data_IF_227001306144
#
_entry.id   IF_227001306144
#
_cell.length_a   1.000
_cell.length_b   1.000
_cell.length_c   1.000
_cell.angle_alpha   90.00
_cell.angle_beta   90.00
_cell.angle_gamma   90.00
#
_symmetry.space_group_name_H-M   'P 1'
#
loop_
_entity.id
_entity.type
_entity.pdbx_description
1 polymer ?
#
# COMPACT_ATOMS: atom_id res chain seq x y z
N UNK A 1 -4.55 31.64 -0.93
CA UNK A 1 -5.83 30.77 -1.18
C UNK A 1 -6.51 30.41 -2.26
N UNK A 2 -6.26 29.87 -3.14
CA UNK A 2 -7.05 29.76 -4.28
C UNK A 2 -8.32 28.63 -4.44
N UNK A 3 -9.48 28.75 -4.62
CA UNK A 3 -10.38 27.71 -4.93
C UNK A 3 -10.86 27.62 -6.11
N UNK A 4 -10.60 26.52 -7.20
CA UNK A 4 -10.82 26.25 -8.06
C UNK A 4 -11.73 24.90 -8.75
N UNK A 5 -12.17 24.86 -9.62
CA UNK A 5 -12.28 23.34 -10.13
C UNK A 5 -11.29 22.59 -10.41
N UNK A 6 -12.34 21.18 -10.41
CA UNK A 6 -10.86 20.47 -10.72
C UNK A 6 -10.01 20.56 -12.03
N UNK A 7 -10.88 20.50 -12.81
CA UNK A 7 -10.61 20.86 -14.30
C UNK A 7 -9.57 21.80 -14.58
N UNK A 8 -9.99 23.05 -13.85
CA UNK A 8 -9.02 24.05 -14.14
C UNK A 8 -7.69 23.81 -13.29
N UNK A 9 -7.86 23.01 -11.86
CA UNK A 9 -6.60 22.78 -11.19
C UNK A 9 -5.61 21.74 -11.89
N UNK A 10 -5.93 20.91 -13.02
CA UNK A 10 -5.27 19.66 -13.06
C UNK A 10 -3.60 20.11 -13.80
N UNK A 11 -3.60 21.53 -14.25
CA UNK A 11 -2.82 22.25 -14.77
C UNK A 11 -1.49 22.11 -13.80
N UNK A 12 -1.48 22.55 -12.28
CA UNK A 12 -0.70 22.40 -11.36
C UNK A 12 0.05 21.27 -11.00
N UNK A 13 -0.55 20.15 -10.89
CA UNK A 13 -0.18 19.34 -11.10
C UNK A 13 1.21 18.45 -12.10
N UNK A 14 0.96 19.24 -13.18
CA UNK A 14 2.04 19.18 -14.11
C UNK A 14 1.54 18.07 -15.26
N UNK A 15 2.66 17.66 -16.18
CA UNK A 15 2.40 16.42 -17.49
C UNK A 15 3.28 15.49 -17.45
N UNK A 16 3.41 14.92 -16.07
CA UNK A 16 4.10 13.48 -15.31
C UNK A 16 3.28 12.84 -16.00
N UNK A 17 3.64 11.47 -15.81
CA UNK A 17 2.74 9.96 -16.15
C UNK A 17 1.70 10.25 -14.84
N UNK A 18 2.57 10.17 -13.80
CA UNK A 18 2.17 10.27 -12.13
C UNK A 18 1.00 11.42 -12.18
N UNK A 19 0.94 12.55 -12.59
CA UNK A 19 0.23 13.52 -12.83
C UNK A 19 -0.94 13.32 -13.57
N UNK A 20 -0.91 12.80 -14.98
CA UNK A 20 -2.26 12.47 -15.38
C UNK A 20 -3.03 11.05 -14.50
N UNK A 21 -2.04 10.14 -14.44
CA UNK A 21 -2.58 9.10 -13.27
C UNK A 21 -3.69 9.66 -12.31
N UNK A 22 -2.84 10.25 -11.18
CA UNK A 22 -3.62 11.53 -10.50
C UNK A 22 -4.75 12.02 -10.92
N UNK A 23 -4.83 12.78 -12.16
CA UNK A 23 -5.84 13.20 -12.45
C UNK A 23 -7.10 12.62 -12.95
N UNK A 24 -6.81 10.92 -13.33
CA UNK A 24 -7.42 10.10 -13.81
C UNK A 24 -8.22 9.86 -12.53
N UNK A 25 -7.36 9.07 -11.53
CA UNK A 25 -7.73 8.65 -9.82
C UNK A 25 -8.55 9.83 -10.03
N UNK A 26 -8.11 10.98 -9.40
CA UNK A 26 -9.18 11.93 -9.17
C UNK A 26 -10.78 12.00 -9.54
N UNK A 27 -10.85 11.65 -10.48
CA UNK A 27 -12.05 11.51 -11.66
C UNK A 27 -12.99 10.58 -10.93
N UNK A 28 -12.41 9.33 -10.72
CA UNK A 28 -12.75 7.98 -10.32
C UNK A 28 -13.12 8.06 -9.15
N UNK A 29 -12.42 9.08 -8.22
CA UNK A 29 -13.29 9.36 -6.57
C UNK A 29 -13.98 10.36 -7.00
N UNK A 30 -14.22 11.14 -7.58
CA UNK A 30 -15.17 12.24 -8.09
C UNK A 30 -14.88 13.07 -7.40
N UNK A 31 -13.74 14.13 -7.29
CA UNK A 31 -13.41 15.05 -7.41
C UNK A 31 -13.98 16.33 -8.32
N UNK A 32 -14.64 17.57 -7.62
CA UNK A 32 -14.91 18.32 -7.81
C UNK A 32 -14.16 19.95 -7.90
N UNK A 33 -14.12 19.78 -6.68
CA UNK A 33 -13.57 21.41 -5.97
C UNK A 33 -11.83 21.34 -5.52
N UNK A 34 -10.85 22.04 -5.93
CA UNK A 34 -9.63 22.01 -5.60
C UNK A 34 -9.74 23.23 -4.61
N UNK A 35 -8.47 23.15 -3.30
CA UNK A 35 -8.61 23.98 -2.27
C UNK A 35 -6.83 23.69 -2.73
N UNK A 36 -5.98 25.02 -3.65
CA UNK A 36 -4.71 25.15 -3.72
C UNK A 36 -3.75 25.98 -2.58
N UNK A 37 -3.00 25.36 -1.61
CA UNK A 37 -1.94 25.98 -0.90
C UNK A 37 -0.98 26.26 -1.52
N UNK A 38 -0.36 27.15 -2.12
CA UNK A 38 0.99 27.84 -2.93
C UNK A 38 2.28 28.11 -1.90
N UNK A 39 2.03 28.00 -0.30
CA UNK A 39 3.57 27.93 0.01
C UNK A 39 3.61 26.95 1.45
N UNK A 40 3.14 25.68 1.10
CA UNK A 40 3.31 24.45 2.10
C UNK A 40 4.39 23.87 2.40
N UNK A 41 5.11 23.67 3.70
CA UNK A 41 6.59 23.06 3.81
C UNK A 41 5.92 21.48 3.97
N UNK A 42 6.30 20.83 3.00
CA UNK A 42 6.05 19.34 3.37
C UNK A 42 7.25 18.62 3.88
N UNK A 43 7.44 18.50 4.69
CA UNK A 43 8.03 17.35 5.66
C UNK A 43 9.48 16.80 5.12
N UNK A 44 8.76 15.70 4.32
CA UNK A 44 9.63 14.68 3.88
C UNK A 44 10.47 15.37 3.06
N UNK A 45 10.11 16.25 1.98
CA UNK A 45 10.70 17.20 0.71
C UNK A 45 11.53 17.84 1.55
N UNK A 46 11.31 18.77 2.60
CA UNK A 46 12.40 19.97 3.52
C UNK A 46 13.47 18.56 3.48
N UNK A 47 13.18 17.63 4.24
CA UNK A 47 14.91 16.61 4.76
C UNK A 47 15.49 16.64 3.25
N UNK A 48 14.51 16.03 2.33
CA UNK A 48 15.16 15.88 1.13
C UNK A 48 16.39 16.67 0.21
N UNK A 49 15.37 18.16 0.89
CA UNK A 49 16.28 19.63 -0.27
C UNK A 49 17.28 19.87 0.83
N UNK A 50 17.28 19.80 1.83
CA UNK A 50 18.01 19.64 2.74
C UNK A 50 19.48 19.46 2.88
N UNK A 51 19.29 17.80 2.40
CA UNK A 51 20.13 16.63 2.39
C UNK A 51 20.83 16.93 0.89
N UNK A 52 19.88 17.05 -0.41
CA UNK A 52 20.80 16.79 -1.97
C UNK A 52 20.46 18.61 -2.47
N UNK A 53 19.09 18.82 -2.98
CA UNK A 53 18.75 20.48 -3.89
C UNK A 53 19.48 21.25 -3.08
N UNK A 54 19.40 21.83 -1.74
CA UNK A 54 20.21 22.84 -1.00
C UNK A 54 21.46 23.25 -1.37
N UNK A 55 22.67 21.85 -1.92
CA UNK A 55 23.37 22.08 -2.67
C UNK A 55 23.45 22.40 -4.29
N UNK A 56 22.98 22.43 -4.68
CA UNK A 56 22.81 22.51 -6.17
C UNK A 56 23.22 24.46 -6.41
N UNK A 57 23.46 24.33 -7.77
CA UNK A 57 23.89 25.88 -8.11
C UNK A 57 22.42 26.44 -8.27
N UNK A 58 21.75 25.54 -8.99
CA UNK A 58 20.40 26.45 -9.32
C UNK A 58 19.49 25.75 -8.06
N UNK A 59 19.11 26.57 -6.80
CA UNK A 59 18.32 25.64 -5.82
C UNK A 59 16.91 26.03 -5.79
N UNK A 60 16.27 24.82 -5.69
CA UNK A 60 15.21 25.34 -5.93
C UNK A 60 13.67 25.60 -5.21
N UNK A 61 12.86 26.12 -5.12
CA UNK A 61 12.08 26.62 -3.76
C UNK A 61 11.86 25.24 -2.81
N UNK A 62 12.11 25.81 -1.37
CA UNK A 62 11.94 24.76 -0.23
C UNK A 62 10.04 24.93 -0.13
N UNK A 63 9.51 25.95 -0.60
CA UNK A 63 8.15 25.45 -0.46
C UNK A 63 7.54 24.83 -1.61
N UNK A 64 6.60 23.92 -1.24
CA UNK A 64 5.50 22.98 -1.91
C UNK A 64 4.43 23.84 -2.44
N UNK A 65 3.58 23.46 -3.70
CA UNK A 65 2.00 23.65 -3.46
C UNK A 65 1.56 21.99 -2.88
N UNK A 66 0.33 22.20 -2.07
CA UNK A 66 -0.88 21.27 -1.77
C UNK A 66 -1.99 21.19 -2.17
N UNK A 67 -2.47 20.61 -3.30
CA UNK A 67 -3.30 20.73 -3.85
C UNK A 67 -4.48 19.52 -2.74
N UNK A 68 -5.71 20.09 -2.41
CA UNK A 68 -6.88 19.12 -1.68
C UNK A 68 -7.94 19.59 -2.70
N UNK A 69 -8.53 18.28 -2.07
CA UNK A 69 -9.81 17.45 -2.92
C UNK A 69 -10.74 17.38 -2.40
N UNK A 70 -11.88 17.63 -2.76
CA UNK A 70 -13.41 17.68 -2.42
C UNK A 70 -14.73 17.85 -3.40
N UNK A 71 -15.32 16.23 -3.09
CA UNK A 71 -16.26 15.82 -4.02
C UNK A 71 -17.58 16.90 -4.31
N UNK A 72 -17.97 17.83 -3.01
CA UNK A 72 -18.65 19.02 -3.24
C UNK A 72 -18.31 20.50 -4.26
N UNK A 73 -19.02 20.87 -4.83
CA UNK A 73 -18.99 22.29 -5.11
C UNK A 73 -18.85 23.45 -4.42
N UNK A 74 -17.87 24.18 -4.96
CA UNK A 74 -17.89 25.35 -3.74
C UNK A 74 -17.04 26.70 -4.57
N UNK A 75 -17.69 27.57 -4.20
CA UNK A 75 -16.62 28.99 -4.35
C UNK A 75 -15.50 29.13 -3.49
N UNK A 76 -14.36 30.07 -3.93
CA UNK A 76 -13.99 30.94 -3.34
C UNK A 76 -14.55 31.92 -1.88
N UNK A 77 -15.59 32.40 -2.26
CA UNK A 77 -16.44 33.27 -1.09
C UNK A 77 -17.00 32.01 -0.23
N UNK A 78 -17.41 30.80 -0.59
CA UNK A 78 -18.32 30.14 0.03
C UNK A 78 -17.22 29.29 0.85
N UNK A 79 -15.78 29.35 0.75
CA UNK A 79 -14.59 29.28 1.52
C UNK A 79 -14.18 29.77 2.57
N UNK A 80 -14.23 31.01 2.21
CA UNK A 80 -13.82 32.04 2.82
C UNK A 80 -14.72 32.30 4.35
N UNK A 81 -15.90 32.32 3.70
CA UNK A 81 -17.14 32.40 4.77
C UNK A 81 -16.95 31.49 5.88
N UNK A 82 -16.66 29.96 5.54
CA UNK A 82 -16.36 29.25 6.43
C UNK A 82 -15.18 29.39 7.28
N UNK A 83 -14.35 30.44 7.05
CA UNK A 83 -12.88 30.49 7.94
C UNK A 83 -13.33 31.64 8.65
N UNK A 84 -14.11 32.30 8.22
CA UNK A 84 -14.71 33.50 9.20
C UNK A 84 -15.74 33.23 10.16
N UNK A 85 -16.92 32.19 9.79
CA UNK A 85 -18.01 32.04 10.57
C UNK A 85 -18.09 31.03 11.66
N UNK A 86 -16.84 29.96 10.86
CA UNK A 86 -16.61 28.48 11.06
C UNK A 86 -17.90 27.44 12.00
N UNK A 87 -18.90 27.81 11.06
CA UNK A 87 -20.55 27.16 11.12
C UNK A 87 -19.68 25.92 11.48
N UNK A 88 -20.23 24.70 12.26
CA UNK A 88 -20.49 23.68 12.72
C UNK A 88 -20.51 22.61 11.37
N UNK A 89 -21.87 22.92 10.94
CA UNK A 89 -22.88 22.17 9.97
C UNK A 89 -21.96 22.57 8.43
N UNK A 90 -21.58 23.45 8.11
CA UNK A 90 -20.46 23.48 7.04
C UNK A 90 -19.49 23.13 6.97
N UNK A 91 -18.42 23.11 8.40
CA UNK A 91 -17.17 22.23 8.45
C UNK A 91 -17.30 20.63 8.53
N UNK A 92 -18.70 20.16 8.75
CA UNK A 92 -18.87 18.97 9.02
C UNK A 92 -18.91 18.68 7.71
N UNK A 93 -19.89 19.40 6.74
CA UNK A 93 -19.96 19.08 5.39
C UNK A 93 -18.76 19.24 4.75
N UNK A 94 -18.03 19.93 4.68
CA UNK A 94 -16.63 20.01 3.90
C UNK A 94 -15.36 18.88 4.39
N UNK A 95 -15.69 18.59 5.70
CA UNK A 95 -15.24 16.94 6.37
C UNK A 95 -15.72 16.34 5.56
N UNK A 96 -17.16 15.70 5.25
CA UNK A 96 -17.56 14.70 4.65
C UNK A 96 -16.86 14.77 3.28
N UNK A 97 -17.45 15.62 2.85
CA UNK A 97 -16.59 16.02 1.11
C UNK A 97 -15.23 15.51 0.85
N UNK A 98 -14.61 15.92 2.14
CA UNK A 98 -13.14 15.86 2.10
C UNK A 98 -12.60 14.26 1.29
N UNK A 99 -11.87 14.89 -0.14
CA UNK A 99 -11.42 13.42 -0.53
C UNK A 99 -9.62 13.08 -0.50
N UNK A 100 -8.50 14.19 0.51
CA UNK A 100 -7.49 14.15 -0.09
C UNK A 100 -6.61 15.05 -0.23
N UNK A 101 -5.38 15.34 -0.65
CA UNK A 101 -4.69 16.27 -0.79
C UNK A 101 -3.97 15.12 -1.79
N UNK A 102 -2.76 16.38 -2.71
CA UNK A 102 -1.65 15.73 -3.02
C UNK A 102 -0.83 17.24 -3.14
N UNK A 103 1.00 16.59 -2.51
CA UNK A 103 1.39 17.50 -2.88
C UNK A 103 2.53 17.70 -3.99
N UNK A 104 2.64 19.23 -4.57
CA UNK A 104 3.28 19.40 -6.30
C UNK A 104 4.95 19.78 -5.36
N UNK A 105 6.00 19.10 -5.82
CA UNK A 105 7.55 19.41 -5.29
C UNK A 105 7.48 20.30 -6.62
N UNK A 106 8.55 21.76 -6.20
CA UNK A 106 8.61 22.14 -6.78
C UNK A 106 10.59 21.96 -7.48
N UNK A 107 10.76 20.85 -7.97
CA UNK A 107 11.33 20.23 -8.19
C UNK A 107 10.88 19.59 -10.27
N UNK A 108 11.93 19.81 -11.35
CA UNK A 108 11.00 19.41 -11.96
C UNK A 108 11.86 17.79 -12.74
N UNK A 109 11.35 16.86 -13.35
CA UNK A 109 11.98 16.29 -14.56
C UNK A 109 12.73 16.84 -15.76
N UNK A 110 12.54 15.80 -16.44
CA UNK A 110 13.96 15.90 -17.44
C UNK A 110 13.01 16.85 -18.69
N UNK A 111 11.61 16.68 -18.53
CA UNK A 111 10.80 17.54 -19.42
C UNK A 111 9.93 18.59 -18.44
N UNK A 112 10.31 19.11 -17.97
CA UNK A 112 10.06 20.16 -17.25
C UNK A 112 8.84 20.11 -16.32
N UNK A 113 8.32 18.70 -16.04
CA UNK A 113 7.35 18.83 -15.05
C UNK A 113 7.57 18.32 -13.69
N UNK A 114 6.90 18.84 -12.57
CA UNK A 114 7.13 18.90 -11.49
C UNK A 114 6.62 17.54 -11.00
N UNK A 115 7.39 17.22 -9.97
CA UNK A 115 7.41 15.80 -9.30
C UNK A 115 6.42 15.88 -8.22
N UNK A 116 5.58 14.65 -8.61
CA UNK A 116 4.03 14.28 -7.34
C UNK A 116 4.81 13.78 -5.95
N UNK A 117 4.61 14.72 -5.21
CA UNK A 117 5.26 14.17 -3.88
C UNK A 117 4.00 13.86 -3.05
N UNK A 118 4.03 13.49 -1.68
CA UNK A 118 3.31 12.99 -0.94
C UNK A 118 2.15 13.32 -1.23
N UNK A 119 1.01 11.93 -1.57
CA UNK A 119 -0.14 12.34 -2.03
C UNK A 119 -0.73 11.02 -1.00
N UNK A 120 -2.01 11.50 -0.55
CA UNK A 120 -3.11 10.95 -0.04
C UNK A 120 -4.54 11.07 -0.32
N UNK A 121 -5.05 10.14 -0.66
CA UNK A 121 -6.17 10.46 -1.37
C UNK A 121 -7.29 8.76 -0.70
N UNK A 122 -8.61 9.20 -0.97
CA UNK A 122 -9.62 8.41 -0.66
C UNK A 122 -9.75 7.33 -1.62
N UNK A 123 -9.56 5.91 -1.06
CA UNK A 123 -9.71 4.42 -1.73
C UNK A 123 -10.90 4.79 -2.68
N UNK A 124 -10.60 3.77 -3.55
CA UNK A 124 -12.10 3.62 -4.11
C UNK A 124 -13.28 2.87 -3.24
N UNK A 125 -14.48 2.79 -3.67
CA UNK A 125 -15.32 2.33 -3.19
C UNK A 125 -15.24 1.29 -2.60
N UNK A 126 -15.12 0.59 -1.61
CA UNK A 126 -15.25 -0.82 -0.89
C UNK A 126 -16.24 -1.87 -1.42
N UNK A 127 -17.33 -1.58 -1.37
CA UNK A 127 -18.56 -2.25 -2.24
C UNK A 127 -19.13 -2.16 -3.20
N UNK A 128 -18.83 -3.59 -4.22
CA UNK A 128 -19.39 -3.08 -5.42
C UNK A 128 -20.30 -4.82 -5.72
N UNK A 129 -21.14 -4.30 -6.17
CA UNK A 129 -22.34 -5.62 -6.69
C UNK A 129 -21.93 -6.62 -6.63
N UNK A 130 -21.59 -7.95 -5.78
CA UNK A 130 -21.01 -9.02 -5.25
C UNK A 130 -19.66 -9.21 -5.52
N UNK A 131 -18.75 -8.03 -5.36
CA UNK A 131 -17.47 -8.04 -4.96
C UNK A 131 -16.92 -7.51 -4.22
N UNK A 132 -15.62 -7.52 -3.22
CA UNK A 132 -15.46 -6.76 -2.01
C UNK A 132 -14.06 -6.03 -2.27
N UNK A 133 -13.75 -5.14 -2.34
CA UNK A 133 -12.17 -3.98 -2.20
C UNK A 133 -11.78 -4.29 -0.61
N UNK A 134 -10.47 -4.71 -0.69
CA UNK A 134 -9.97 -4.63 0.53
C UNK A 134 -8.62 -3.76 0.77
N UNK A 135 -8.39 -2.62 1.14
CA UNK A 135 -7.17 -1.45 1.39
C UNK A 135 -6.57 -1.64 2.32
N UNK A 136 -5.31 -1.53 2.44
CA UNK A 136 -4.44 -0.89 3.63
C UNK A 136 -4.74 0.35 3.78
N UNK A 137 -5.36 0.89 5.20
CA UNK A 137 -5.13 2.14 5.12
C UNK A 137 -5.39 2.67 6.50
N UNK A 138 -4.89 3.57 6.89
CA UNK A 138 -4.89 4.22 8.60
C UNK A 138 -5.28 5.81 8.03
N UNK A 139 -5.61 6.27 9.25
CA UNK A 139 -6.22 7.49 9.76
C UNK A 139 -5.18 9.00 9.52
N UNK A 140 -5.19 9.27 8.55
CA UNK A 140 -4.27 10.44 8.57
C UNK A 140 -5.26 11.58 8.81
N UNK A 141 -4.27 12.64 9.55
CA UNK A 141 -5.23 14.00 9.87
C UNK A 141 -4.61 15.03 9.17
N UNK A 142 -5.03 16.04 8.49
CA UNK A 142 -4.14 17.54 7.64
C UNK A 142 -5.17 18.54 8.26
N UNK A 143 -4.11 19.70 8.54
CA UNK A 143 -5.43 20.89 8.34
C UNK A 143 -4.86 21.94 7.31
N UNK A 144 -5.82 22.47 7.06
CA UNK A 144 -6.17 23.76 6.25
C UNK A 144 -6.35 24.71 6.64
N UNK A 145 -5.93 25.69 6.72
CA UNK A 145 -6.04 26.66 7.48
C UNK A 145 -7.03 26.87 8.90
N UNK A 146 -6.46 25.89 10.07
CA UNK A 146 -6.79 25.43 10.66
C UNK A 146 -8.12 24.32 10.74
N UNK A 147 -8.63 24.06 9.69
CA UNK A 147 -9.90 23.26 9.64
C UNK A 147 -9.13 21.68 9.30
N UNK A 148 -9.79 20.99 10.40
CA UNK A 148 -9.34 19.78 10.52
C UNK A 148 -9.72 18.64 9.62
N UNK A 149 -9.20 17.86 8.74
CA UNK A 149 -9.37 16.64 7.90
C UNK A 149 -9.19 15.41 8.23
N UNK A 150 -9.96 14.52 8.34
CA UNK A 150 -9.24 13.45 8.35
C UNK A 150 -9.60 12.27 7.84
N UNK A 151 -8.21 11.56 6.88
CA UNK A 151 -8.96 10.67 5.77
C UNK A 151 -8.14 8.74 6.37
N UNK A 152 -8.91 8.23 5.75
CA UNK A 152 -8.09 6.77 5.46
C UNK A 152 -7.58 6.25 4.17
N UNK A 153 -6.34 6.20 4.40
CA UNK A 153 -5.94 5.75 3.00
C UNK A 153 -3.91 5.41 3.74
N UNK A 154 -3.75 5.16 2.02
CA UNK A 154 -1.77 4.74 2.50
C UNK A 154 -1.22 6.10 1.68
N UNK A 155 -0.44 6.66 1.86
CA UNK A 155 0.56 7.53 1.26
C UNK A 155 1.17 7.23 0.49
N UNK A 156 1.41 7.83 -1.11
CA UNK A 156 1.69 7.70 -1.92
C UNK A 156 2.86 8.54 -1.99
N UNK A 157 3.89 8.57 -3.17
CA UNK A 157 5.04 9.41 -3.31
C UNK A 157 5.44 9.11 -4.94
N UNK A 158 5.83 9.75 -5.67
CA UNK A 158 6.48 9.79 -6.84
C UNK A 158 7.95 9.83 -6.40
N UNK A 159 9.00 8.71 -7.07
CA UNK A 159 10.38 9.01 -6.68
C UNK A 159 11.12 10.29 -7.29
N UNK A 160 12.02 10.87 -6.61
CA UNK A 160 13.13 12.01 -6.54
C UNK A 160 14.04 11.17 -7.45
N UNK A 161 14.56 10.88 -8.15
CA UNK A 161 16.06 10.40 -8.56
C UNK A 161 17.58 10.98 -8.19
N UNK A 162 17.08 12.32 -7.39
CA UNK A 162 18.31 12.91 -6.67
C UNK A 162 17.91 12.29 -5.13
N UNK A 163 17.53 12.06 -4.75
CA UNK A 163 17.47 11.40 -3.35
C UNK A 163 16.79 9.52 -2.98
N UNK A 164 16.52 9.52 -4.15
CA UNK A 164 15.93 7.59 -4.19
C UNK A 164 14.96 7.66 -5.51
N UNK A 165 15.33 6.14 -5.77
CA UNK A 165 14.31 5.52 -6.60
C UNK A 165 13.04 4.66 -6.28
N UNK A 166 13.34 3.96 -7.07
CA UNK A 166 12.08 2.90 -6.73
C UNK A 166 11.41 2.30 -5.65
N UNK A 167 12.43 1.57 -5.06
CA UNK A 167 13.08 0.76 -3.63
C UNK A 167 13.01 1.55 -2.43
N UNK A 168 13.33 2.73 -2.48
CA UNK A 168 13.14 3.65 -1.52
C UNK A 168 11.89 4.15 -1.67
N UNK A 169 11.13 4.76 -2.58
CA UNK A 169 9.80 4.79 -2.36
C UNK A 169 8.74 3.91 -2.11
N UNK A 170 9.02 2.58 -2.27
CA UNK A 170 8.55 1.51 -2.14
C UNK A 170 8.48 1.20 -0.52
N UNK A 171 9.68 1.43 0.48
CA UNK A 171 9.96 1.22 1.35
C UNK A 171 9.13 2.22 2.64
N UNK A 172 9.49 3.34 1.72
CA UNK A 172 9.00 4.82 2.78
C UNK A 172 7.36 4.31 2.74
N UNK A 173 6.51 3.66 1.33
CA UNK A 173 5.05 3.22 1.35
C UNK A 173 4.64 2.43 2.15
N UNK A 174 5.35 1.21 2.06
CA UNK A 174 5.01 -0.08 3.11
C UNK A 174 5.66 0.22 3.72
N UNK A 175 6.16 0.97 5.15
CA UNK A 175 6.86 1.60 6.61
C UNK A 175 5.15 2.41 6.89
N UNK A 176 4.75 2.96 6.76
CA UNK A 176 3.71 4.20 6.83
C UNK A 176 2.78 3.11 7.66
N UNK A 177 1.96 2.43 7.70
CA UNK A 177 1.18 1.43 8.57
C UNK A 177 1.84 1.30 9.80
N UNK A 178 3.54 0.43 9.47
CA UNK A 178 4.24 0.03 10.56
C UNK A 178 4.35 0.96 11.47
N UNK A 179 4.43 2.21 11.41
CA UNK A 179 4.95 3.44 12.36
C UNK A 179 3.76 2.92 13.45
N UNK A 180 2.28 2.86 12.93
CA UNK A 180 1.79 2.74 14.21
C UNK A 180 1.59 1.63 15.05
N UNK A 181 1.51 0.72 13.94
CA UNK A 181 1.67 -0.81 14.66
C UNK A 181 2.52 -1.40 15.60
N UNK A 182 3.74 -0.70 14.90
CA UNK A 182 5.27 -1.23 16.07
C UNK A 182 6.01 0.13 16.22
N UNK A 183 5.40 1.35 16.36
CA UNK A 183 6.49 2.06 17.06
C UNK A 183 7.88 2.55 16.35
N UNK A 184 7.77 2.15 15.08
CA UNK A 184 9.24 2.30 14.37
C UNK A 184 9.64 3.70 14.02
N UNK A 185 10.50 4.48 13.62
CA UNK A 185 10.92 5.88 13.01
C UNK A 185 10.51 6.22 11.88
N UNK A 186 9.94 7.45 11.68
CA UNK A 186 9.68 7.71 10.12
C UNK A 186 10.60 8.39 9.59
N UNK A 187 11.48 8.03 8.74
CA UNK A 187 12.47 8.92 7.58
C UNK A 187 11.87 9.28 6.38
N UNK A 188 12.50 10.24 5.93
CA UNK A 188 12.45 10.68 4.42
C UNK A 188 13.21 9.98 2.93
N UNK A 189 12.39 10.04 2.05
CA UNK A 189 12.85 9.32 1.40
C UNK A 189 14.86 9.43 1.03
N UNK A 190 15.69 10.54 1.68
CA UNK A 190 16.88 10.37 1.44
C UNK A 190 17.69 9.63 2.60
N UNK A 191 16.86 9.78 3.80
CA UNK A 191 17.12 9.07 5.10
C UNK A 191 16.94 7.79 4.96
N UNK A 192 16.24 7.26 4.07
CA UNK A 192 16.39 5.79 3.46
C UNK A 192 17.08 5.04 2.80
N UNK A 193 17.76 6.38 1.75
CA UNK A 193 18.78 6.03 1.12
C UNK A 193 20.23 5.96 1.98
N UNK A 194 20.28 6.82 2.83
CA UNK A 194 21.44 7.17 3.44
C UNK A 194 21.49 5.79 4.26
N UNK A 195 20.59 5.44 5.42
CA UNK A 195 20.43 3.96 5.78
C UNK A 195 20.79 2.81 5.27
N UNK A 196 20.33 2.62 4.20
CA UNK A 196 19.93 1.36 2.77
C UNK A 196 21.36 0.97 2.60
N UNK A 197 22.54 1.81 2.33
CA UNK A 197 23.87 1.97 1.79
C UNK A 197 24.81 1.96 2.68
N UNK A 198 24.26 1.92 4.02
CA UNK A 198 25.52 1.66 4.59
C UNK A 198 25.66 0.13 4.43
N UNK A 199 24.92 -1.36 4.14
CA UNK A 199 25.38 -2.15 3.26
C UNK A 199 25.96 -1.87 1.83
N UNK A 200 27.56 -2.34 1.61
CA UNK A 200 28.20 -1.88 0.69
C UNK A 200 27.27 -2.50 -0.67
N UNK A 201 28.06 -1.88 -1.40
CA UNK A 201 27.62 -2.02 -3.00
C UNK A 201 28.78 -0.97 -4.37
N UNK A 202 28.37 -1.37 -5.55
CA UNK A 202 29.53 -0.56 -5.96
C UNK A 202 29.18 0.86 -6.83
N UNK A 203 28.07 1.23 -6.32
CA UNK A 203 27.07 2.60 -7.27
C UNK A 203 27.58 3.65 -5.88
N UNK A 204 27.34 4.63 -6.42
CA UNK A 204 27.22 6.15 -5.42
C UNK A 204 25.92 6.14 -4.83
N UNK A 205 26.34 6.86 -3.24
CA UNK A 205 24.78 6.88 -2.92
C UNK A 205 24.04 7.39 -3.36
N UNK A 206 24.25 9.15 -3.68
CA UNK A 206 23.64 10.00 -4.03
C UNK A 206 23.88 10.68 -5.55
N UNK A 207 23.36 11.06 -6.82
CA UNK A 207 21.86 10.86 -7.08
C UNK A 207 21.49 9.21 -6.73
N UNK A 208 20.99 8.93 -6.23
CA UNK A 208 20.51 7.24 -6.23
C UNK A 208 20.31 6.28 -7.57
N UNK A 209 20.83 5.11 -7.62
CA UNK A 209 20.65 4.31 -8.97
C UNK A 209 19.39 3.11 -8.35
N UNK A 210 18.87 3.54 -7.34
CA UNK A 210 17.89 2.53 -6.71
C UNK A 210 18.64 1.82 -5.69
N UNK A 211 17.97 0.64 -4.73
CA UNK A 211 18.72 -0.15 -4.11
C UNK A 211 18.75 -1.66 -4.41
N UNK A 212 19.24 -2.39 -3.99
CA UNK A 212 19.15 -3.94 -3.91
C UNK A 212 18.07 -4.70 -3.19
N UNK A 213 17.57 -5.47 -3.16
CA UNK A 213 16.74 -6.41 -2.39
C UNK A 213 18.12 -6.61 -0.92
N UNK A 214 18.71 -6.65 -1.04
CA UNK A 214 19.95 -6.77 0.34
C UNK A 214 19.64 -5.54 0.98
N UNK A 215 19.85 -4.52 0.39
CA UNK A 215 19.79 -3.32 0.60
C UNK A 215 18.32 -2.67 1.44
N UNK A 216 17.26 -2.92 0.65
CA UNK A 216 15.75 -3.34 1.61
C UNK A 216 15.71 -3.99 2.54
N UNK A 217 16.42 -5.09 2.50
CA UNK A 217 16.28 -5.59 4.02
C UNK A 217 17.23 -5.33 4.98
N UNK A 218 18.53 -4.51 4.75
CA UNK A 218 19.25 -4.09 5.60
C UNK A 218 18.70 -2.74 6.29
N UNK A 219 18.34 -2.17 5.35
CA UNK A 219 17.53 -0.87 6.20
C UNK A 219 16.15 -1.14 7.28
N UNK A 220 15.14 -2.20 6.58
CA UNK A 220 13.82 -3.02 7.44
C UNK A 220 14.47 -3.44 8.72
N UNK A 221 15.99 -4.44 8.92
CA UNK A 221 16.84 -4.95 10.15
C UNK A 221 16.76 -3.11 11.15
N UNK A 222 17.38 -2.38 10.42
CA UNK A 222 18.00 -1.19 10.75
C UNK A 222 16.72 -0.58 11.86
N UNK A 223 15.65 -0.12 11.09
CA UNK A 223 14.68 0.21 11.78
C UNK A 223 14.18 -1.02 12.76
N UNK A 224 14.44 -2.06 12.97
CA UNK A 224 14.26 -2.53 13.79
C UNK A 224 12.79 -3.86 13.63
N UNK A 225 12.77 -4.21 12.48
CA UNK A 225 12.21 -4.86 11.64
C UNK A 225 12.65 -5.95 11.24
N UNK A 226 11.87 -7.49 11.27
CA UNK A 226 12.59 -8.07 9.99
C UNK A 226 11.82 -8.32 8.60
N UNK A 227 12.24 -8.72 7.55
CA UNK A 227 12.26 -8.79 6.56
C UNK A 227 11.29 -10.37 5.93
N UNK A 228 10.42 -11.36 5.73
CA UNK A 228 10.14 -12.03 5.36
C UNK A 228 10.24 -11.96 3.44
N UNK A 229 10.81 -12.79 2.83
CA UNK A 229 10.97 -12.73 1.78
C UNK A 229 10.46 -14.03 1.01
N UNK A 230 9.54 -13.71 -0.23
CA UNK A 230 8.61 -15.01 -0.59
C UNK A 230 9.69 -14.59 -1.95
N UNK A 231 10.23 -15.92 -2.93
CA UNK A 231 10.12 -16.02 -3.79
C UNK A 231 9.36 -16.39 -4.69
N UNK A 232 8.76 -15.56 -5.61
CA UNK A 232 8.10 -15.90 -6.80
C UNK A 232 8.72 -16.50 -7.82
N UNK A 233 9.80 -16.32 -8.65
CA UNK A 233 10.39 -16.78 -9.71
C UNK A 233 10.94 -18.04 -9.31
N UNK A 234 11.40 -18.58 -7.91
CA UNK A 234 11.78 -19.95 -7.87
C UNK A 234 10.39 -20.92 -7.72
N UNK A 235 9.69 -20.61 -7.74
CA UNK A 235 8.50 -21.35 -7.33
C UNK A 235 7.49 -21.21 -8.52
N UNK A 236 7.68 -20.04 -9.51
CA UNK A 236 6.82 -20.38 -10.95
C UNK A 236 7.46 -21.75 -11.72
N UNK A 237 8.89 -21.93 -11.01
CA UNK A 237 9.45 -22.93 -11.85
C UNK A 237 8.90 -25.00 -11.73
N UNK A 238 8.91 -24.48 -9.98
CA UNK A 238 8.27 -25.55 -9.86
C UNK A 238 7.01 -26.44 -9.64
N UNK A 239 5.47 -25.56 -9.60
CA UNK A 239 4.67 -25.96 -9.51
C UNK A 239 3.53 -24.77 -10.59
N UNK A 240 3.27 -25.11 -11.60
CA UNK A 240 2.79 -23.48 -12.29
C UNK A 240 1.00 -23.65 -11.79
N UNK A 241 0.33 -24.56 -11.78
CA UNK A 241 -0.90 -24.27 -11.04
C UNK A 241 -1.08 -23.61 -9.58
N UNK A 242 -0.06 -24.11 -8.52
CA UNK A 242 -0.30 -24.12 -7.39
C UNK A 242 0.36 -22.61 -6.95
N UNK A 243 1.89 -22.75 -7.64
CA UNK A 243 2.51 -21.31 -7.52
C UNK A 243 1.89 -20.12 -8.28
N UNK A 244 0.89 -20.33 -8.91
CA UNK A 244 0.22 -19.21 -9.99
C UNK A 244 -0.67 -18.27 -8.64
N UNK A 245 -1.07 -18.53 -7.50
CA UNK A 245 -1.70 -18.03 -6.71
C UNK A 245 -1.01 -17.59 -5.41
N UNK A 246 0.56 -17.86 -5.44
CA UNK A 246 1.03 -17.35 -4.07
C UNK A 246 1.34 -15.76 -4.17
N UNK A 247 1.25 -15.11 -5.35
CA UNK A 247 0.49 -13.80 -4.65
C UNK A 247 -0.20 -12.99 -4.17
N UNK A 248 -1.54 -13.87 -4.70
CA UNK A 248 -3.01 -13.36 -4.08
C UNK A 248 -2.97 -13.58 -2.91
N UNK A 249 -2.60 -15.10 -2.54
CA UNK A 249 -2.90 -15.39 -1.54
C UNK A 249 -1.53 -14.98 -0.44
N UNK A 250 -0.56 -14.48 -0.88
CA UNK A 250 0.54 -13.66 0.22
C UNK A 250 -0.61 -12.21 0.37
N UNK A 251 -0.88 -11.51 -0.65
CA UNK A 251 -1.90 -10.51 -0.58
C UNK A 251 -2.61 -10.23 0.38
N UNK A 252 -3.86 -11.50 0.40
CA UNK A 252 -4.58 -11.54 1.15
C UNK A 252 -4.38 -11.83 2.51
N UNK A 253 -3.10 -12.97 2.69
CA UNK A 253 -3.00 -13.07 4.11
C UNK A 253 -2.17 -11.52 4.29
N UNK A 254 -1.60 -11.22 4.27
CA UNK A 254 -0.59 -9.74 4.78
C UNK A 254 -1.61 -8.11 4.68
N UNK A 255 -2.65 -8.25 3.98
CA UNK A 255 -3.02 -7.20 4.02
C UNK A 255 -4.47 -7.17 4.79
N UNK A 256 -4.59 -8.46 5.20
CA UNK A 256 -5.27 -8.22 6.56
C UNK A 256 -4.88 -8.21 7.91
N UNK A 257 -3.60 -8.20 7.81
CA UNK A 257 -3.20 -7.89 9.00
C UNK A 257 -1.92 -6.41 9.15
N UNK A 258 -2.79 -5.54 8.28
CA UNK A 258 -2.27 -4.30 7.67
C UNK A 258 -0.83 -4.10 7.51
N UNK A 259 -0.43 -5.17 6.37
CA UNK A 259 1.02 -5.10 6.48
C UNK A 259 1.20 -5.11 4.49
N UNK A 260 1.90 -4.07 3.80
CA UNK A 260 1.89 -4.41 2.54
C UNK A 260 2.89 -5.07 2.37
N UNK A 261 3.15 -5.34 1.40
CA UNK A 261 3.63 -6.23 0.09
C UNK A 261 4.23 -5.44 -0.89
N UNK A 262 6.40 -5.47 -0.57
CA UNK A 262 6.74 -5.19 -1.59
C UNK A 262 7.14 -5.60 -3.09
N UNK A 263 6.43 -5.70 -3.74
CA UNK A 263 6.78 -6.29 -5.09
C UNK A 263 7.83 -5.80 -6.25
N UNK A 264 9.17 -7.23 -6.01
CA UNK A 264 10.55 -6.92 -7.00
C UNK A 264 9.50 -6.74 -8.40
N UNK A 265 9.53 -6.51 -9.07
CA UNK A 265 9.39 -6.60 -10.78
C UNK A 265 10.37 -6.36 -11.92
N UNK A 266 10.13 -7.06 -12.73
CA UNK A 266 10.77 -7.41 -13.78
C UNK A 266 10.42 -7.49 -14.94
N UNK A 267 10.67 -6.46 -15.48
CA UNK A 267 9.81 -5.62 -17.23
C UNK A 267 10.23 -5.96 -17.92
N UNK A 268 9.68 -6.61 -19.44
CA UNK A 268 10.25 -7.13 -20.22
C UNK A 268 10.18 -6.60 -21.25
N UNK A 269 11.00 -6.11 -22.23
CA UNK A 269 10.21 -5.58 -24.24
C UNK A 269 11.14 -6.29 -24.75
N UNK A 270 10.45 -6.16 -26.31
CA UNK A 270 10.93 -6.81 -27.72
C UNK A 270 12.33 -6.76 -27.48
N UNK A 271 12.62 -5.58 -27.69
CA UNK A 271 14.23 -5.25 -27.62
C UNK A 271 14.96 -6.03 -26.48
N UNK A 272 14.59 -7.39 -26.20
CA UNK A 272 15.42 -8.17 -24.65
C UNK A 272 15.76 -6.96 -23.68
N UNK A 273 15.49 -5.61 -23.42
CA UNK A 273 16.20 -4.40 -22.24
C UNK A 273 15.01 -5.29 -21.29
N UNK A 274 15.81 -5.53 -20.18
CA UNK A 274 14.87 -6.22 -19.15
C UNK A 274 15.49 -4.90 -18.08
N UNK A 275 14.32 -3.84 -17.53
CA UNK A 275 14.21 -3.59 -16.26
C UNK A 275 13.72 -4.07 -14.90
N UNK A 276 14.45 -3.35 -13.70
CA UNK A 276 13.88 -4.00 -12.74
C UNK A 276 12.99 -2.98 -11.70
N UNK A 277 12.29 -2.75 -11.43
CA UNK A 277 11.15 -2.51 -10.74
C UNK A 277 10.81 -2.58 -9.17
N UNK A 278 10.31 -1.52 -8.30
CA UNK A 278 9.38 -1.85 -6.96
C UNK A 278 8.04 -1.14 -6.76
N UNK A 279 7.63 -2.37 -6.48
CA UNK A 279 5.67 -1.38 -6.44
C UNK A 279 5.32 -2.17 -5.17
N UNK A 280 3.94 -0.98 -4.70
CA UNK A 280 3.56 -1.81 -2.83
C UNK A 280 2.51 -2.22 -3.33
N UNK A 281 2.08 -3.19 -3.40
CA UNK A 281 0.92 -4.21 -3.13
C UNK A 281 0.61 -3.73 -1.61
N UNK A 282 -0.83 -2.88 -2.04
CA UNK A 282 -1.39 -2.13 -0.83
C UNK A 282 -3.40 -2.70 -0.67
N UNK A 283 -3.41 -3.45 -1.11
CA UNK A 283 -5.37 -3.42 -1.51
C UNK A 283 -5.36 -4.47 -2.57
N UNK A 284 -5.96 -5.52 -2.54
CA UNK A 284 -6.94 -6.28 -3.75
C UNK A 284 -8.52 -6.01 -3.67
N UNK A 285 -9.43 -6.78 -4.30
CA UNK A 285 -10.34 -7.12 -5.20
C UNK A 285 -10.56 -8.59 -4.78
N UNK A 286 -12.07 -8.89 -4.30
CA UNK A 286 -12.17 -10.00 -4.68
C UNK A 286 -13.51 -10.59 -4.97
N UNK A 287 -14.15 -11.46 -5.47
CA UNK A 287 -15.54 -11.90 -5.63
C UNK A 287 -16.00 -12.52 -4.02
N UNK A 288 -17.21 -13.20 -4.19
CA UNK A 288 -17.40 -13.39 -2.87
C UNK A 288 -16.94 -14.94 -2.41
N UNK A 289 -16.79 -15.77 -2.98
CA UNK A 289 -15.91 -16.68 -2.61
C UNK A 289 -14.64 -16.79 -2.43
N UNK A 290 -14.38 -14.99 -2.31
CA UNK A 290 -12.64 -14.93 -1.93
C UNK A 290 -11.69 -14.99 -3.38
N UNK A 291 -11.92 -15.04 -4.35
CA UNK A 291 -11.33 -14.88 -5.74
C UNK A 291 -10.78 -13.92 -5.26
N UNK A 292 -9.05 -13.20 -5.71
CA UNK A 292 -8.94 -12.02 -6.55
C UNK A 292 -8.34 -11.87 -7.71
N UNK A 293 -9.51 -10.92 -8.11
CA UNK A 293 -9.66 -10.47 -9.60
C UNK A 293 -8.73 -9.10 -9.67
N UNK A 294 -8.44 -8.62 -8.67
CA UNK A 294 -7.57 -7.68 -8.91
C UNK A 294 -6.49 -6.93 -7.74
N UNK A 295 -5.26 -6.51 -7.85
CA UNK A 295 -4.59 -5.73 -6.98
C UNK A 295 -4.43 -4.29 -7.34
N UNK A 296 -4.57 -3.79 -5.65
CA UNK A 296 -4.36 -1.84 -5.72
C UNK A 296 -2.90 -2.15 -5.11
N UNK A 297 -2.09 -1.22 -6.20
CA UNK A 297 -0.60 -1.26 -6.12
C UNK A 297 -0.44 0.87 -5.91
N UNK A 298 0.82 0.76 -5.35
CA UNK A 298 1.56 2.07 -4.97
C UNK A 298 2.36 1.92 -6.21
N UNK A 299 2.22 2.66 -7.61
CA UNK A 299 3.51 2.90 -8.27
C UNK A 299 4.10 3.73 -8.53
N UNK A 300 5.05 4.35 -7.89
CA UNK A 300 5.97 5.83 -8.04
C UNK A 300 6.29 6.17 -9.95
N UNK A 301 6.44 5.45 -10.73
CA UNK A 301 5.86 5.69 -12.04
C UNK A 301 4.12 5.46 -12.54
N UNK A 302 3.58 5.04 -11.79
CA UNK A 302 2.00 5.13 -12.28
C UNK A 302 1.16 5.69 -11.45
N UNK A 303 1.36 5.55 -10.10
CA UNK A 303 0.49 6.36 -9.22
C UNK A 303 -0.27 5.76 -8.24
N UNK A 304 -0.97 6.38 -7.44
CA UNK A 304 -1.26 5.67 -6.20
C UNK A 304 -2.47 4.95 -6.27
N UNK A 305 -2.90 3.85 -5.71
CA UNK A 305 -4.22 2.47 -6.08
C UNK A 305 -3.98 2.04 -7.19
N UNK A 306 -2.85 1.59 -8.06
CA UNK A 306 -2.95 1.39 -9.76
C UNK A 306 -3.85 -0.55 -9.37
N UNK A 307 -4.59 -0.27 -10.47
CA UNK A 307 -5.12 -1.67 -11.16
C UNK A 307 -4.54 -2.33 -11.45
N UNK A 308 -3.94 -3.41 -11.02
CA UNK A 308 -3.35 -4.72 -11.66
C UNK A 308 -4.27 -5.98 -11.69
N UNK A 309 -4.30 -6.35 -12.98
CA UNK A 309 -4.76 -7.53 -13.73
C UNK A 309 -3.97 -8.86 -13.99
N UNK A 310 -4.49 -9.79 -13.42
CA UNK A 310 -3.77 -10.94 -13.47
C UNK A 310 -3.47 -11.28 -15.55
N UNK A 311 -2.14 -11.62 -15.80
CA UNK A 311 -2.31 -12.14 -16.77
C UNK A 311 -2.02 -13.73 -16.74
N UNK A 312 -3.04 -14.31 -16.96
CA UNK A 312 -3.21 -15.96 -16.50
C UNK A 312 -3.56 -15.81 -14.89
N UNK A 313 -2.30 -15.65 -14.38
CA UNK A 313 -2.21 -15.41 -12.97
C UNK A 313 -1.16 -14.08 -12.17
N UNK A 314 -1.25 -13.96 -10.96
CA UNK A 314 -1.08 -12.23 -10.45
C UNK A 314 0.88 -12.88 -10.33
N UNK A 315 1.68 -13.66 -10.90
CA UNK A 315 2.91 -13.76 -11.31
C UNK A 315 3.54 -12.93 -12.19
N UNK A 316 2.56 -12.70 -13.61
CA UNK A 316 2.29 -11.88 -14.44
C UNK A 316 1.63 -10.47 -14.52
N UNK A 317 1.64 -9.57 -14.68
CA UNK A 317 0.74 -8.34 -14.43
C UNK A 317 0.52 -7.59 -15.33
N UNK A 318 -0.76 -7.37 -15.83
CA UNK A 318 -1.28 -6.10 -16.55
C UNK A 318 -1.37 -5.04 -16.05
N UNK A 319 -1.58 -4.06 -16.26
CA UNK A 319 -1.37 -2.65 -15.85
C UNK A 319 -1.01 -1.70 -16.88
N UNK A 320 -0.33 -0.32 -16.82
CA UNK A 320 -0.23 0.59 -17.38
C UNK A 320 1.21 0.28 -17.75
N UNK A 321 2.04 -0.48 -17.17
CA UNK A 321 3.38 -0.76 -17.87
C UNK A 321 3.04 -1.59 -19.33
N UNK A 322 2.61 -2.50 -19.03
CA UNK A 322 1.86 -2.68 -20.70
C UNK A 322 0.86 -2.16 -21.61
N UNK A 323 0.04 -1.30 -21.11
CA UNK A 323 -0.62 -0.78 -21.79
C UNK A 323 -0.31 0.93 -22.53
N UNK A 324 0.58 1.23 -21.54
CA UNK A 324 0.94 2.95 -21.80
C UNK A 324 2.20 2.97 -21.83
N UNK A 325 3.26 2.10 -21.39
CA UNK A 325 4.67 2.28 -21.29
C UNK A 325 5.70 1.30 -22.05
N UNK A 326 4.82 0.12 -22.79
CA UNK A 326 5.55 -0.37 -23.79
C UNK A 326 6.31 -1.50 -23.59
N UNK A 327 6.09 -2.21 -22.65
CA UNK A 327 6.45 -3.55 -22.18
C UNK A 327 5.53 -4.35 -22.33
N UNK A 328 6.34 -5.75 -23.35
CA UNK A 328 5.72 -6.55 -23.02
C UNK A 328 5.55 -7.92 -22.33
N UNK A 329 5.91 -7.23 -21.30
CA UNK A 329 5.45 -8.76 -19.93
C UNK A 329 6.08 -7.48 -18.44
N UNK A 330 5.34 -7.86 -17.99
CA UNK A 330 5.65 -7.43 -16.48
C UNK A 330 5.23 -8.47 -15.37
N UNK A 331 6.54 -9.44 -14.81
CA UNK A 331 6.77 -9.93 -14.14
C UNK A 331 7.55 -10.11 -12.60
N UNK A 332 6.44 -10.68 -11.22
CA UNK A 332 6.81 -10.55 -9.92
C UNK A 332 7.62 -11.37 -9.69
N UNK A 333 9.25 -11.22 -9.35
CA UNK A 333 10.47 -11.88 -9.33
C UNK A 333 10.31 -12.17 -7.40
N UNK A 334 10.19 -11.14 -6.29
CA UNK A 334 9.62 -11.28 -5.24
C UNK A 334 8.92 -10.98 -4.29
N UNK A 335 7.97 -10.91 -3.40
CA UNK A 335 7.73 -10.20 -2.57
C UNK A 335 8.28 -9.83 -1.02
N UNK A 336 8.53 -8.72 -0.81
CA UNK A 336 9.19 -8.17 0.54
C UNK A 336 8.50 -7.93 1.61
N UNK A 337 8.02 -8.54 2.75
CA UNK A 337 6.82 -7.74 3.74
C UNK A 337 7.97 -7.66 5.08
N UNK A 338 8.10 -6.13 5.51
CA UNK A 338 8.66 -6.03 6.74
C UNK A 338 7.68 -6.41 7.41
N UNK A 339 8.16 -6.89 8.75
CA UNK A 339 6.82 -7.82 9.98
C UNK A 339 7.88 -7.76 10.95
N UNK A 340 7.31 -7.47 12.00
CA UNK A 340 6.97 -7.02 13.33
C UNK A 340 8.49 -8.46 14.18
N UNK A 341 9.54 -8.40 14.45
CA UNK A 341 10.53 -9.55 14.86
C UNK A 341 9.72 -10.50 15.75
N UNK A 342 8.57 -10.80 16.55
CA UNK A 342 7.71 -11.45 17.10
C UNK A 342 7.06 -12.57 15.59
N UNK A 343 6.35 -11.95 14.99
CA UNK A 343 6.25 -12.52 13.73
C UNK A 343 7.64 -13.53 13.01
N UNK A 344 7.36 -15.08 13.70
CA UNK A 344 8.65 -15.74 13.28
C UNK A 344 8.21 -17.15 12.54
N UNK A 345 6.40 -17.54 12.59
CA UNK A 345 6.43 -18.28 11.72
C UNK A 345 6.05 -17.73 10.30
N UNK A 346 7.52 -18.22 9.23
CA UNK A 346 7.57 -17.75 7.90
C UNK A 346 5.89 -18.17 7.54
N UNK A 347 5.79 -17.62 6.13
CA UNK A 347 4.43 -17.95 5.11
C UNK A 347 4.79 -18.89 4.78
N UNK A 348 6.05 -19.50 4.16
CA UNK A 348 6.48 -20.33 3.31
C UNK A 348 6.29 -21.88 3.94
N UNK A 349 6.39 -21.58 5.63
CA UNK A 349 5.91 -22.98 6.53
C UNK A 349 4.69 -23.10 6.60
N UNK A 350 3.94 -22.11 6.60
CA UNK A 350 2.30 -22.23 6.86
C UNK A 350 1.55 -22.77 5.85
N UNK A 351 2.10 -22.03 4.47
CA UNK A 351 1.70 -21.88 3.28
C UNK A 351 1.64 -23.30 2.69
N UNK A 352 2.78 -24.06 2.85
CA UNK A 352 2.69 -25.63 2.81
C UNK A 352 1.77 -26.26 3.36
N UNK A 353 1.30 -25.97 4.49
CA UNK A 353 0.10 -26.80 5.09
C UNK A 353 -1.18 -26.58 4.75
N UNK A 354 -1.24 -24.92 4.46
CA UNK A 354 -2.75 -24.38 4.05
C UNK A 354 -3.10 -25.00 2.31
N UNK A 355 -1.63 -25.02 1.38
CA UNK A 355 -2.00 -25.99 0.22
C UNK A 355 -2.64 -27.16 -0.01
N UNK A 356 -2.31 -27.97 1.35
CA UNK A 356 -2.70 -29.74 1.77
C UNK A 356 -4.56 -29.07 2.00
N UNK A 357 -4.36 -28.20 2.86
CA UNK A 357 -5.82 -28.07 3.36
C UNK A 357 -6.57 -27.14 2.13
N UNK A 358 -6.27 -26.60 1.17
CA UNK A 358 -6.43 -25.75 0.25
C UNK A 358 -7.25 -26.94 -1.07
N UNK A 359 -6.07 -28.10 -1.48
CA UNK A 359 -6.71 -29.15 -2.36
C UNK A 359 -7.85 -30.14 -1.86
N UNK A 360 -7.53 -30.37 -0.41
CA UNK A 360 -8.87 -30.89 0.34
C UNK A 360 -10.36 -30.03 0.01
N UNK A 361 -10.25 -29.21 0.49
CA UNK A 361 -10.69 -28.21 0.39
C UNK A 361 -11.90 -28.04 -0.83
N UNK A 362 -11.31 -27.66 -1.63
CA UNK A 362 -11.35 -27.51 -3.42
C UNK A 362 -12.38 -28.83 -3.96
N UNK A 363 -11.65 -29.89 -3.14
CA UNK A 363 -12.74 -31.45 -3.62
C UNK A 363 -13.47 -31.64 -3.11
N UNK A 364 -13.98 -31.20 -2.11
CA UNK A 364 -15.16 -30.94 -0.85
C UNK A 364 -15.96 -29.88 -1.45
N UNK A 365 -15.90 -29.21 -2.42
CA UNK A 365 -16.38 -27.93 -2.80
C UNK A 365 -16.59 -26.84 -1.81
N UNK A 366 -15.79 -26.74 -0.70
CA UNK A 366 -15.19 -25.76 0.05
C UNK A 366 -14.52 -24.02 -0.32
N UNK A 367 -14.67 -22.95 -0.01
CA UNK A 367 -13.88 -22.03 -0.12
C UNK A 367 -13.11 -21.93 0.76
N UNK A 368 -11.36 -21.55 1.00
CA UNK A 368 -10.49 -21.46 2.26
C UNK A 368 -9.79 -20.20 1.95
N UNK A 369 -8.88 -19.89 2.66
CA UNK A 369 -8.07 -18.63 3.04
C UNK A 369 -6.92 -18.60 3.98
N UNK A 370 -5.96 -18.34 4.25
CA UNK A 370 -5.12 -18.17 4.89
C UNK A 370 -4.77 -16.63 4.78
N UNK A 371 -4.74 -16.08 6.41
CA UNK A 371 -4.68 -14.92 6.74
C UNK A 371 -3.55 -14.76 8.34
N UNK A 372 -2.95 -13.91 8.25
CA UNK A 372 -2.20 -13.48 9.56
C UNK A 372 -2.95 -12.51 10.30
N UNK A 373 -3.23 -12.46 11.32
CA UNK A 373 -3.58 -11.16 12.20
C UNK A 373 -3.35 -11.51 13.49
N UNK A 374 -3.54 -10.23 14.27
CA UNK A 374 -3.70 -10.05 15.72
C UNK A 374 -4.43 -10.64 16.94
N UNK A 375 -4.21 -11.31 17.94
CA UNK A 375 -4.97 -11.74 18.73
C UNK A 375 -6.49 -10.80 19.21
N UNK A 376 -5.86 -9.23 19.33
CA UNK A 376 -7.01 -8.34 19.49
C UNK A 376 -8.15 -8.78 18.79
N UNK A 377 -7.77 -8.52 17.09
CA UNK A 377 -8.64 -8.08 16.56
C UNK A 377 -9.61 -9.44 15.52
N UNK A 378 -8.83 -10.44 16.29
CA UNK A 378 -9.45 -12.32 15.91
C UNK A 378 -10.45 -12.52 17.22
N UNK A 379 -9.90 -12.24 18.37
CA UNK A 379 -11.37 -12.50 19.43
C UNK A 379 -12.03 -11.42 19.39
N UNK A 380 -11.94 -9.98 18.68
CA UNK A 380 -12.94 -9.42 18.54
C UNK A 380 -13.75 -10.01 16.82
N UNK A 381 -13.13 -10.70 16.06
CA UNK A 381 -14.22 -11.43 15.10
C UNK A 381 -14.89 -12.43 15.87
N UNK A 382 -14.15 -12.77 16.79
CA UNK A 382 -15.43 -14.28 17.12
C UNK A 382 -16.17 -13.49 18.10
N UNK A 383 -15.97 -12.70 18.90
CA UNK A 383 -16.86 -12.26 19.72
C UNK A 383 -17.85 -11.83 19.20
N UNK A 384 -18.24 -11.67 17.43
CA UNK A 384 -19.36 -11.24 16.77
C UNK A 384 -19.44 -12.75 16.53
N UNK A 385 -19.43 -14.08 16.54
CA UNK A 385 -19.50 -14.88 16.04
C UNK A 385 -20.46 -15.59 16.52
N UNK A 386 -20.91 -16.58 16.46
CA UNK A 386 -21.71 -18.42 17.07
C UNK A 386 -20.56 -19.11 16.68
N UNK A 387 -20.00 -19.61 17.89
CA UNK A 387 -19.06 -20.39 18.11
C UNK A 387 -19.01 -21.72 19.10
N UNK A 388 -18.79 -23.30 18.73
CA UNK A 388 -18.75 -23.63 19.95
C UNK A 388 -17.70 -23.55 21.25
N UNK A 389 -17.98 -23.77 22.59
CA UNK A 389 -17.33 -22.72 23.58
C UNK A 389 -16.80 -21.80 23.53
N UNK A 390 -17.75 -20.68 23.47
CA UNK A 390 -17.30 -19.04 23.18
C UNK A 390 -16.47 -18.94 24.59
N UNK A 391 -17.14 -19.12 25.62
CA UNK A 391 -16.25 -18.18 26.78
C UNK A 391 -15.07 -18.74 26.95
N UNK A 392 -14.57 -20.00 26.80
CA UNK A 392 -13.26 -20.82 27.07
C UNK A 392 -12.26 -20.19 25.86
N UNK A 393 -12.54 -19.92 24.60
CA UNK A 393 -12.02 -19.74 23.44
C UNK A 393 -11.25 -18.58 23.81
N UNK A 394 -12.52 -17.46 24.25
CA UNK A 394 -12.22 -16.27 24.19
C UNK A 394 -11.49 -15.93 25.86
N UNK A 395 -11.59 -16.32 26.47
CA UNK A 395 -11.23 -16.03 27.80
C UNK A 395 -9.39 -16.99 27.95
N UNK A 396 -9.00 -17.98 27.14
CA UNK A 396 -7.94 -18.52 26.79
C UNK A 396 -7.02 -17.55 26.24
N UNK A 397 -5.68 -17.58 27.00
CA UNK A 397 -4.56 -16.80 26.33
C UNK A 397 -4.05 -17.31 25.21
N UNK A 398 -3.60 -16.71 24.25
CA UNK A 398 -3.46 -16.68 22.70
C UNK A 398 -2.12 -15.51 22.26
N UNK A 399 -1.03 -16.48 21.90
CA UNK A 399 0.35 -15.21 21.52
C UNK A 399 -0.16 -14.01 20.23
N UNK A 400 0.45 -13.28 20.25
CA UNK A 400 -0.55 -11.62 20.05
C UNK A 400 -0.38 -11.90 18.31
N UNK A 401 0.52 -12.53 18.02
CA UNK A 401 0.14 -12.70 16.50
C UNK A 401 -0.02 -14.53 16.24
N UNK A 402 -0.89 -14.63 14.93
CA UNK A 402 -1.69 -15.86 15.08
C UNK A 402 -1.93 -16.15 13.16
N UNK A 403 -1.71 -17.02 12.66
CA UNK A 403 -2.15 -17.55 11.76
C UNK A 403 -3.51 -18.40 11.46
N UNK A 404 -4.26 -18.35 10.41
CA UNK A 404 -5.27 -18.34 10.45
C UNK A 404 -5.52 -19.00 9.29
N UNK A 405 -5.76 -20.18 8.95
CA UNK A 405 -6.44 -20.98 7.83
C UNK A 405 -8.67 -21.02 8.30
N UNK A 406 -8.89 -20.79 7.38
CA UNK A 406 -10.42 -20.46 7.59
C UNK A 406 -10.84 -20.99 6.16
N UNK A 407 -11.76 -22.33 6.47
CA UNK A 407 -12.50 -23.02 5.68
C UNK A 407 -14.26 -22.17 5.75
N UNK A 408 -14.95 -22.38 4.29
CA UNK A 408 -16.09 -21.81 4.63
C UNK A 408 -17.04 -22.77 4.25
N UNK A 409 -18.32 -22.72 4.44
CA UNK A 409 -19.50 -23.68 3.80
C UNK A 409 -20.19 -22.46 3.08
N UNK A 410 -20.45 -22.07 1.89
CA UNK A 410 -21.93 -21.23 1.35
C UNK A 410 -21.37 -19.94 1.97
N UNK A 411 -20.16 -19.84 1.64
CA UNK A 411 -19.39 -18.20 2.31
C UNK A 411 -19.67 -17.49 3.63
N UNK A 412 -20.28 -19.14 4.48
CA UNK A 412 -19.99 -18.27 5.99
C UNK A 412 -18.77 -19.50 6.81
N UNK A 413 -18.19 -18.43 7.50
CA UNK A 413 -17.04 -19.22 7.83
C UNK A 413 -17.61 -20.36 9.40
N UNK A 414 -16.97 -21.50 8.48
CA UNK A 414 -17.23 -23.51 9.23
C UNK A 414 -16.24 -23.33 10.43
N UNK A 415 -14.89 -23.62 9.86
CA UNK A 415 -13.56 -24.32 11.00
C UNK A 415 -13.13 -23.09 10.68
N UNK A 416 -12.09 -22.32 11.58
CA UNK A 416 -10.53 -21.93 11.45
C UNK A 416 -9.46 -22.72 12.38
N UNK A 417 -8.76 -22.99 11.30
CA UNK A 417 -7.38 -23.86 12.29
C UNK A 417 -6.47 -22.84 12.64
N UNK A 418 -5.87 -22.33 13.82
CA UNK A 418 -5.24 -21.20 14.78
C UNK A 418 -4.04 -21.56 15.02
N UNK A 419 -2.64 -21.09 14.44
CA UNK A 419 -1.47 -21.28 14.44
C UNK A 419 -0.73 -20.20 15.14
N UNK A 420 0.23 -20.42 15.68
CA UNK A 420 0.96 -19.31 16.77
C UNK A 420 1.90 -19.10 15.56
N UNK A 421 1.74 -17.78 15.47
CA UNK A 421 2.45 -16.78 14.56
C UNK A 421 3.63 -16.50 14.94
N UNK A 422 4.40 -16.57 16.41
CA UNK A 422 5.12 -16.41 17.29
C UNK A 422 6.47 -17.86 17.19
N UNK A 423 5.92 -19.03 17.16
CA UNK A 423 6.70 -19.94 16.66
C UNK A 423 7.26 -20.19 15.77
N UNK A 424 8.19 -20.72 15.58
CA UNK A 424 9.25 -20.82 14.57
C UNK A 424 9.06 -22.03 13.72
N UNK A 425 8.38 -23.14 13.98
CA UNK A 425 7.79 -24.22 13.15
C UNK A 425 6.20 -24.02 13.52
N UNK A 426 5.50 -24.92 12.65
CA UNK A 426 3.64 -24.40 12.64
C UNK A 426 3.56 -25.53 13.68
N UNK A 427 3.15 -24.30 14.74
CA UNK A 427 2.14 -25.27 16.18
C UNK A 427 0.69 -24.84 15.95
N UNK A 428 -0.13 -25.72 15.34
CA UNK A 428 -1.54 -25.77 15.87
C UNK A 428 -2.10 -25.53 16.92
N UNK A 429 -2.62 -24.47 17.37
CA UNK A 429 -3.09 -24.03 18.94
C UNK A 429 -4.61 -24.58 19.25
N UNK A 430 -5.76 -24.50 18.22
CA UNK A 430 -6.90 -25.33 17.83
C UNK A 430 -7.59 -24.98 16.90
N UNK A 431 -8.64 -25.76 16.49
CA UNK A 431 -9.47 -25.57 15.97
C UNK A 431 -11.00 -24.90 16.20
N UNK A 432 -11.54 -24.07 15.83
CA UNK A 432 -12.82 -23.47 16.03
C UNK A 432 -13.55 -23.71 15.12
N UNK A 433 -14.80 -23.78 15.36
CA UNK A 433 -16.14 -24.53 14.92
C UNK A 433 -17.12 -23.64 14.74
N UNK A 434 -17.80 -22.99 14.07
CA UNK A 434 -19.01 -21.69 13.71
C UNK A 434 -19.91 -22.73 13.96
N UNK A 435 -21.09 -22.11 14.76
CA UNK A 435 -22.41 -22.79 14.98
C UNK A 435 -23.15 -21.83 13.75
N UNK A 436 -23.73 -22.66 12.72
CA UNK A 436 -24.99 -22.26 11.96
C UNK A 436 -26.38 -22.36 12.29
#
# INVERSE_FOLDING_TARGET
MEVCSFDQAQHELGGSNQAKYVCKYAKDINVNTVVIEEKYIDKDYLIDFSKSHARSFDTPSTFTKRLHFFSEKFSTEDFKEALVNCGETYLGRLGDSYLGFVVVKPINDINGNPFIGRTILKTYQHNITQEYRYFIHRSYSTSLYGISFGIDSLPFQAQDMAVGACATAALWTSLHPSRNLFGIPSHSPAEITEISVSFPHENRNFPSSGLTVMQMINYIHLIGLEAEVINIGAVAELNSEIGGYMVSDAAKAYIKAGLPLIATLRLKNDKNITGRHAAVISGYRCDQNGHVKELYVHDDQIGPYSRVMPDGNFIRWKNEWIDNFGYDEVSVEKLLIPIYPKIRLAFGHIYNIYLKDKQKAISEGLDIEIYLTQVKDYKRFLLNKSIKDKEIILTNPLPRFLWIIRTYYDQIPAIDDVYDGTAVFPKKLRTIRFLH
#
